data_IF_670865651741
#
_entry.id   IF_670865651741
#
_cell.length_a   1.000
_cell.length_b   1.000
_cell.length_c   1.000
_cell.angle_alpha   90.00
_cell.angle_beta   90.00
_cell.angle_gamma   90.00
#
_symmetry.space_group_name_H-M   'P 1'
#
loop_
_entity.id
_entity.type
_entity.pdbx_description
1 polymer ?
#
# COMPACT_ATOMS: atom_id res chain seq x y z
N UNK A 1 20.88 -1.65 -10.84
CA UNK A 1 21.59 -3.08 -10.62
C UNK A 1 20.18 -4.41 -11.20
N UNK A 2 20.44 -5.31 -11.67
CA UNK A 2 19.75 -6.43 -12.01
C UNK A 2 20.25 -6.92 -11.05
N UNK A 3 18.84 -7.42 -10.74
CA UNK A 3 18.36 -8.64 -9.42
C UNK A 3 17.64 -10.11 -10.00
N UNK A 4 17.51 -9.62 -11.04
CA UNK A 4 16.56 -10.86 -12.07
C UNK A 4 17.75 -12.18 -11.46
N UNK A 5 19.07 -12.11 -11.92
CA UNK A 5 19.77 -13.38 -11.84
C UNK A 5 19.44 -14.13 -10.67
N UNK A 6 19.28 -13.32 -9.51
CA UNK A 6 19.29 -13.34 -8.13
C UNK A 6 17.93 -14.01 -7.51
N UNK A 7 16.80 -13.79 -8.49
CA UNK A 7 15.31 -14.33 -8.62
C UNK A 7 15.06 -15.70 -7.87
N UNK A 8 15.81 -16.32 -8.76
CA UNK A 8 15.87 -18.00 -9.06
C UNK A 8 16.38 -18.39 -7.76
N UNK A 9 17.63 -18.50 -7.17
CA UNK A 9 18.32 -18.49 -5.94
C UNK A 9 17.46 -18.49 -4.97
N UNK A 10 16.59 -17.51 -4.61
CA UNK A 10 15.85 -17.35 -3.85
C UNK A 10 14.07 -18.33 -3.37
N UNK A 11 14.29 -19.81 -4.21
CA UNK A 11 13.20 -20.38 -4.60
C UNK A 11 13.40 -21.51 -3.27
N UNK A 12 12.52 -21.38 -2.14
CA UNK A 12 12.07 -22.27 -0.74
C UNK A 12 12.46 -20.83 0.12
N UNK A 13 13.18 -19.82 -0.16
CA UNK A 13 14.03 -19.12 1.11
C UNK A 13 12.56 -18.42 1.67
N UNK A 14 12.67 -18.45 3.07
CA UNK A 14 12.10 -17.29 3.98
C UNK A 14 12.12 -15.96 3.77
N UNK A 15 11.56 -14.85 4.29
CA UNK A 15 11.85 -13.19 4.68
C UNK A 15 12.80 -13.61 5.66
N UNK A 16 13.18 -14.15 7.06
CA UNK A 16 13.76 -14.23 8.07
C UNK A 16 15.40 -14.96 7.32
N UNK A 17 15.25 -16.05 6.68
CA UNK A 17 16.20 -16.38 6.08
C UNK A 17 17.41 -14.73 5.20
N UNK A 18 16.13 -14.28 4.23
CA UNK A 18 16.92 -13.24 3.87
C UNK A 18 17.31 -12.10 4.40
N UNK A 19 16.64 -11.83 5.59
CA UNK A 19 16.81 -10.87 6.62
C UNK A 19 18.08 -11.26 7.66
N UNK A 20 18.32 -12.45 7.83
CA UNK A 20 19.55 -12.86 8.05
C UNK A 20 20.76 -13.18 7.49
N UNK A 21 20.56 -13.03 5.88
CA UNK A 21 21.74 -13.11 5.29
C UNK A 21 22.12 -12.25 4.78
N UNK A 22 21.66 -10.91 5.31
CA UNK A 22 22.19 -9.39 5.77
C UNK A 22 22.32 -8.98 6.58
N UNK A 23 22.02 -9.41 7.66
CA UNK A 23 22.51 -9.14 8.89
C UNK A 23 21.74 -8.06 9.33
N UNK A 24 20.10 -8.36 9.14
CA UNK A 24 19.53 -7.60 9.74
C UNK A 24 19.02 -8.28 11.17
N UNK A 25 19.50 -7.47 12.42
CA UNK A 25 19.28 -8.00 13.45
C UNK A 25 17.83 -7.40 14.30
N UNK A 26 17.96 -6.01 13.81
CA UNK A 26 16.68 -5.43 14.62
C UNK A 26 14.86 -5.57 14.00
N UNK A 27 14.23 -4.52 14.42
CA UNK A 27 12.87 -5.14 14.19
C UNK A 27 12.50 -4.38 12.59
N UNK A 28 11.61 -5.28 12.80
CA UNK A 28 10.71 -4.74 11.42
C UNK A 28 9.57 -3.97 11.54
N UNK A 29 8.82 -2.87 11.03
CA UNK A 29 7.58 -3.03 11.15
C UNK A 29 7.20 -2.63 9.71
N UNK A 30 5.67 -2.72 9.52
CA UNK A 30 4.97 -3.82 8.56
C UNK A 30 3.97 -2.64 8.87
N UNK A 31 3.49 -1.66 7.72
CA UNK A 31 2.01 -1.17 7.44
C UNK A 31 1.33 -1.28 5.77
N UNK A 32 0.37 -2.19 5.86
CA UNK A 32 -0.45 -2.41 4.32
C UNK A 32 -1.85 -2.26 4.55
N UNK A 33 -2.42 -1.87 3.68
CA UNK A 33 -4.02 -1.78 3.49
C UNK A 33 -4.42 -3.08 3.28
N UNK A 34 -5.45 -3.44 4.17
CA UNK A 34 -5.84 -4.83 3.93
C UNK A 34 -4.83 -5.67 5.35
N UNK A 35 -6.18 -5.90 6.17
CA UNK A 35 -5.50 -7.35 7.02
C UNK A 35 -5.58 -8.59 6.16
N UNK A 36 -5.81 -8.85 5.32
CA UNK A 36 -5.21 -10.48 4.55
C UNK A 36 -3.64 -10.29 4.24
N UNK A 37 -3.31 -8.88 3.26
CA UNK A 37 -2.13 -8.87 3.08
C UNK A 37 -0.85 -8.56 3.79
N UNK A 38 -1.27 -8.04 4.79
CA UNK A 38 -0.62 -7.59 6.52
C UNK A 38 -0.52 -9.26 6.86
N UNK A 39 -1.21 -9.68 6.85
CA UNK A 39 -1.66 -11.22 7.77
C UNK A 39 -0.44 -11.94 6.79
N UNK A 40 -0.28 -11.91 5.35
CA UNK A 40 0.22 -12.87 4.58
C UNK A 40 1.52 -12.79 4.89
N UNK A 41 1.91 -11.13 4.87
CA UNK A 41 3.70 -10.53 4.98
C UNK A 41 3.70 -10.99 6.29
N UNK A 42 3.17 -10.93 7.48
CA UNK A 42 3.37 -11.48 8.82
C UNK A 42 3.81 -12.58 8.68
N UNK A 43 3.12 -13.51 8.05
CA UNK A 43 3.44 -15.12 8.04
C UNK A 43 4.54 -15.44 7.53
N UNK A 44 5.09 -14.77 6.64
CA UNK A 44 6.54 -14.94 5.76
C UNK A 44 7.41 -14.71 7.23
N UNK A 45 7.09 -14.23 7.92
CA UNK A 45 8.40 -14.38 9.02
C UNK A 45 8.40 -15.63 9.97
N UNK A 46 9.32 -16.48 10.40
CA UNK A 46 8.84 -17.72 10.99
C UNK A 46 9.67 -16.92 12.71
N UNK A 47 10.31 -15.91 12.70
CA UNK A 47 10.70 -15.43 13.94
C UNK A 47 9.87 -14.32 14.07
N UNK A 48 8.39 -14.13 14.26
CA UNK A 48 7.51 -13.05 14.61
C UNK A 48 8.10 -11.96 15.59
N UNK A 49 8.70 -12.50 16.56
CA UNK A 49 9.65 -11.13 17.64
C UNK A 49 10.33 -10.14 16.83
N UNK A 50 10.12 -10.38 15.61
CA UNK A 50 11.22 -9.52 14.74
C UNK A 50 9.81 -8.30 14.38
N UNK A 51 9.00 -8.40 14.22
CA UNK A 51 8.05 -7.91 13.69
C UNK A 51 7.50 -6.71 14.67
N UNK A 52 7.97 -5.69 14.88
CA UNK A 52 8.00 -4.66 16.09
C UNK A 52 6.44 -3.92 15.91
N UNK A 53 5.79 -4.19 14.78
CA UNK A 53 4.56 -2.90 14.52
C UNK A 53 4.18 -3.73 13.31
N UNK A 54 2.93 -4.12 13.53
CA UNK A 54 1.77 -4.56 11.92
C UNK A 54 1.07 -3.40 12.08
N UNK A 55 0.62 -2.53 11.34
CA UNK A 55 -0.92 -1.55 11.04
C UNK A 55 -1.16 -1.63 9.81
N UNK A 56 -2.30 -1.05 9.49
CA UNK A 56 -2.98 -0.52 8.52
C UNK A 56 -2.94 0.63 7.95
N UNK A 57 -2.53 1.66 9.26
CA UNK A 57 -2.46 2.93 9.13
C UNK A 57 -1.52 3.79 9.34
N UNK A 58 -1.54 5.19 8.79
CA UNK A 58 -0.10 5.77 8.88
C UNK A 58 -0.15 6.38 10.33
N UNK A 59 -1.36 6.51 11.15
CA UNK A 59 -0.47 7.19 12.52
C UNK A 59 -0.23 5.88 13.59
N UNK A 60 -1.18 5.27 13.10
CA UNK A 60 -0.48 3.80 14.16
C UNK A 60 0.74 3.63 14.01
N UNK A 61 1.47 3.24 12.61
CA UNK A 61 2.53 3.19 12.16
C UNK A 61 3.58 4.04 12.86
N UNK A 62 3.48 5.49 12.41
CA UNK A 62 4.35 6.14 13.14
C UNK A 62 4.44 6.09 15.04
N UNK A 63 3.16 6.08 15.12
CA UNK A 63 3.34 6.21 16.39
C UNK A 63 4.46 4.63 17.50
N UNK A 64 4.03 4.01 17.11
CA UNK A 64 5.00 2.60 17.09
C UNK A 64 6.38 3.18 16.41
N UNK A 65 7.06 3.49 15.39
CA UNK A 65 8.71 3.77 14.61
C UNK A 65 8.85 5.20 15.81
N UNK A 66 8.09 5.81 16.63
CA UNK A 66 8.72 6.81 17.43
C UNK A 66 9.05 6.21 18.73
N UNK A 67 8.81 4.49 18.85
CA UNK A 67 8.87 4.01 20.47
C UNK A 67 10.62 3.52 20.84
N UNK A 68 10.56 2.63 19.26
CA UNK A 68 11.95 2.26 19.31
C UNK A 68 12.39 1.96 18.25
N UNK A 69 14.15 2.00 17.80
CA UNK A 69 14.53 1.93 16.42
C UNK A 69 13.89 0.83 15.78
N UNK A 70 13.44 0.73 14.14
CA UNK A 70 13.29 -0.20 13.28
C UNK A 70 14.49 -0.39 12.47
N UNK A 71 14.81 -1.13 11.76
CA UNK A 71 15.79 -1.20 10.43
C UNK A 71 15.39 -1.19 9.02
N UNK A 72 14.19 -2.22 9.01
CA UNK A 72 13.36 -1.87 7.90
C UNK A 72 12.02 -1.84 8.09
N UNK A 73 11.54 -0.87 7.07
CA UNK A 73 9.77 -0.59 7.19
C UNK A 73 9.60 -1.45 5.60
N UNK A 74 8.54 -1.93 5.94
CA UNK A 74 7.44 -2.81 4.45
C UNK A 74 6.09 -1.92 4.26
N UNK A 75 6.01 -1.20 3.37
CA UNK A 75 4.61 -0.83 3.28
C UNK A 75 3.98 -0.46 2.08
N UNK A 76 2.29 -0.92 1.55
CA UNK A 76 1.63 -0.82 0.65
C UNK A 76 2.19 1.31 0.72
N UNK A 77 1.80 1.29 -1.00
CA UNK A 77 1.70 2.75 -1.45
C UNK A 77 0.74 3.42 -0.50
N UNK A 78 -0.62 2.57 -0.50
CA UNK A 78 -2.04 2.87 0.18
C UNK A 78 -2.70 2.52 1.50
N UNK A 79 -2.96 3.14 2.49
CA UNK A 79 -3.08 2.43 4.05
C UNK A 79 -4.66 3.28 3.87
N UNK A 80 -5.42 2.39 4.70
CA UNK A 80 -6.71 2.58 5.49
C UNK A 80 -6.71 4.31 5.70
N UNK A 81 -5.77 4.84 6.68
CA UNK A 81 -5.67 5.86 6.50
C UNK A 81 -4.23 6.56 6.84
N UNK A 82 -3.85 7.31 5.44
CA UNK A 82 -2.54 7.79 4.90
C UNK A 82 -2.42 6.94 3.75
N UNK A 83 -0.92 7.63 3.60
CA UNK A 83 -0.03 7.34 2.30
C UNK A 83 1.31 6.48 2.38
N UNK A 84 1.62 5.45 2.02
CA UNK A 84 2.76 4.53 2.39
C UNK A 84 3.67 5.18 1.68
N UNK A 85 3.98 6.24 0.89
CA UNK A 85 5.46 7.11 0.01
C UNK A 85 5.09 7.64 1.34
N UNK A 86 4.02 8.65 1.85
CA UNK A 86 4.18 9.94 2.54
C UNK A 86 4.74 9.18 4.14
N UNK A 87 3.93 8.06 4.52
CA UNK A 87 4.87 7.29 6.02
C UNK A 87 6.51 7.46 5.85
N UNK A 88 6.70 6.96 4.85
CA UNK A 88 8.56 6.35 4.39
C UNK A 88 8.81 7.65 4.24
N UNK A 89 8.69 8.44 3.45
CA UNK A 89 9.04 10.13 3.65
C UNK A 89 9.89 10.35 5.16
N UNK A 90 8.26 10.57 6.09
CA UNK A 90 8.29 10.61 7.35
C UNK A 90 9.33 9.89 8.15
N UNK A 91 9.23 8.45 8.21
CA UNK A 91 9.56 7.78 9.04
C UNK A 91 11.14 7.83 8.60
N UNK A 92 11.75 7.62 7.54
CA UNK A 92 13.19 8.19 7.00
C UNK A 92 13.87 8.97 7.33
N UNK A 93 13.14 10.54 7.15
CA UNK A 93 13.41 11.75 8.02
C UNK A 93 13.15 11.74 9.55
N UNK A 94 12.68 11.29 10.55
CA UNK A 94 13.13 10.59 11.74
C UNK A 94 14.10 10.01 12.00
N UNK A 95 14.08 8.55 11.12
CA UNK A 95 14.98 7.52 11.13
C UNK A 95 16.03 7.40 10.36
N UNK A 96 17.25 7.95 10.17
CA UNK A 96 18.80 8.05 9.80
C UNK A 96 18.92 6.63 8.81
N UNK A 97 18.78 5.66 9.93
CA UNK A 97 19.24 3.86 9.78
C UNK A 97 17.63 3.12 9.00
N UNK A 98 16.50 3.47 9.03
CA UNK A 98 15.58 2.88 8.38
C UNK A 98 15.80 2.56 7.47
N UNK A 99 15.29 1.69 6.68
CA UNK A 99 15.73 1.25 4.70
C UNK A 99 14.03 0.95 4.46
N UNK A 100 13.49 1.20 3.59
CA UNK A 100 12.28 1.00 3.23
C UNK A 100 11.77 0.49 2.01
N UNK A 101 10.99 -0.56 1.76
CA UNK A 101 10.16 -1.63 0.92
C UNK A 101 8.67 -0.75 0.83
N UNK A 102 8.26 -0.14 -0.44
CA UNK A 102 6.88 0.07 -0.83
C UNK A 102 6.60 -0.83 -1.47
N UNK A 103 5.06 -1.31 -0.98
CA UNK A 103 4.39 -2.35 -2.20
C UNK A 103 3.70 -1.61 -3.35
N UNK A 104 3.59 -1.31 -4.33
CA UNK A 104 2.74 -0.53 -5.05
C UNK A 104 1.61 -1.67 -5.56
N UNK A 105 0.13 -0.94 -5.07
CA UNK A 105 -1.20 -1.87 -5.19
C UNK A 105 -0.98 -1.66 -6.68
N UNK A 106 -0.84 -1.08 -7.61
CA UNK A 106 -0.57 -1.29 -9.00
C UNK A 106 0.65 -0.83 -9.49
N UNK A 107 0.64 -0.64 -10.93
CA UNK A 107 1.80 -0.98 -12.01
C UNK A 107 2.16 0.73 -12.63
N UNK A 108 1.16 2.15 -12.10
CA UNK A 108 2.37 3.31 -11.89
C UNK A 108 2.15 3.69 -10.68
N UNK A 109 3.15 4.44 -10.35
CA UNK A 109 3.66 5.27 -9.48
C UNK A 109 4.01 6.72 -10.03
N UNK A 110 3.31 7.60 -9.15
CA UNK A 110 3.95 9.44 -9.55
C UNK A 110 5.59 9.25 -9.51
N UNK A 111 6.15 10.02 -10.97
CA UNK A 111 7.59 10.37 -11.35
C UNK A 111 7.92 10.44 -10.01
N UNK A 112 7.57 11.44 -9.10
CA UNK A 112 8.58 12.20 -7.94
C UNK A 112 8.71 11.19 -7.36
N UNK A 113 8.35 9.64 -7.26
CA UNK A 113 8.97 8.64 -6.10
C UNK A 113 9.47 7.38 -7.16
N UNK A 114 9.47 7.28 -8.38
CA UNK A 114 9.79 6.71 -9.25
C UNK A 114 11.68 6.99 -9.07
N UNK A 115 11.66 8.12 -8.76
CA UNK A 115 13.42 8.69 -9.02
C UNK A 115 14.33 9.71 -7.57
N UNK A 116 13.20 9.09 -6.76
CA UNK A 116 13.29 10.09 -5.77
C UNK A 116 14.39 8.74 -4.71
N UNK A 117 15.65 9.78 -4.65
CA UNK A 117 16.94 8.80 -4.00
C UNK A 117 16.38 8.91 -2.52
N UNK A 118 15.45 8.63 -2.03
CA UNK A 118 15.32 8.48 -0.35
C UNK A 118 14.36 7.23 -0.56
N UNK A 119 14.19 6.75 -1.22
CA UNK A 119 12.84 5.16 -1.53
C UNK A 119 13.95 4.41 -2.64
N UNK A 120 14.52 3.62 -1.56
CA UNK A 120 15.54 2.60 -1.99
C UNK A 120 14.56 1.68 -3.06
N UNK A 121 12.91 1.23 -2.47
CA UNK A 121 12.88 -0.24 -2.95
C UNK A 121 11.20 -0.11 -3.27
N UNK A 122 11.06 -0.16 -4.70
CA UNK A 122 9.14 -0.10 -4.72
C UNK A 122 9.25 -1.73 -5.70
N UNK A 123 8.23 -2.30 -5.10
CA UNK A 123 7.41 -3.67 -5.70
C UNK A 123 6.04 -3.48 -5.94
N UNK A 124 5.96 -3.71 -7.51
CA UNK A 124 4.43 -4.14 -7.97
C UNK A 124 3.79 -5.12 -7.87
N UNK A 125 2.15 -4.56 -7.06
CA UNK A 125 1.55 -5.61 -6.68
C UNK A 125 2.14 -6.70 -8.08
N UNK A 126 1.56 -7.06 -8.95
CA UNK A 126 1.39 -7.89 -10.39
C UNK A 126 2.84 -8.90 -10.25
N UNK A 127 4.01 -8.18 -9.72
CA UNK A 127 5.11 -9.08 -9.16
C UNK A 127 5.12 -10.13 -8.35
N UNK A 128 4.53 -9.25 -7.27
CA UNK A 128 4.60 -9.95 -5.85
C UNK A 128 3.08 -11.34 -5.81
N UNK A 129 1.97 -10.41 -6.54
CA UNK A 129 1.21 -11.64 -6.26
C UNK A 129 0.94 -13.33 -6.65
N UNK A 130 1.54 -14.33 -5.37
CA UNK A 130 1.66 -15.72 -5.36
C UNK A 130 3.20 -15.98 -5.62
N UNK A 131 4.03 -14.46 -5.67
CA UNK A 131 5.94 -15.03 -5.60
C UNK A 131 6.75 -13.68 -4.75
N UNK A 132 6.79 -14.30 -3.49
CA UNK A 132 8.20 -13.42 -2.60
C UNK A 132 9.09 -12.86 -2.82
N UNK A 133 9.38 -13.36 -4.16
CA UNK A 133 10.60 -13.27 -4.08
C UNK A 133 11.26 -12.07 -4.61
N UNK A 134 10.21 -11.49 -5.52
CA UNK A 134 10.37 -9.72 -6.14
C UNK A 134 10.65 -9.19 -4.78
N UNK A 135 10.09 -9.22 -3.20
CA UNK A 135 9.94 -8.59 -1.96
C UNK A 135 11.29 -8.84 -1.84
N UNK A 136 11.75 -10.10 -1.46
CA UNK A 136 13.00 -10.67 -1.28
C UNK A 136 14.22 -10.05 -2.07
N UNK A 137 13.99 -10.46 -3.14
CA UNK A 137 14.88 -9.12 -3.53
C UNK A 137 15.48 -7.88 -3.16
N UNK A 138 14.09 -6.89 -3.25
CA UNK A 138 14.03 -6.08 -2.54
C UNK A 138 14.98 -5.54 -1.61
N UNK A 139 13.92 -6.27 -0.22
CA UNK A 139 15.11 -6.23 1.13
C UNK A 139 16.35 -6.31 0.65
N UNK A 140 16.81 -7.57 0.17
CA UNK A 140 18.23 -7.79 -0.36
C UNK A 140 19.09 -6.37 -1.11
N UNK A 141 18.54 -5.71 -2.05
CA UNK A 141 18.87 -4.68 -2.62
C UNK A 141 19.41 -3.59 -1.67
N UNK A 142 17.96 -3.03 -1.31
CA UNK A 142 17.91 -2.03 0.29
C UNK A 142 18.80 -2.47 1.26
N UNK A 143 19.24 -3.53 1.46
CA UNK A 143 20.25 -3.63 2.56
C UNK A 143 21.74 -3.33 2.31
N UNK A 144 21.95 -4.20 0.59
CA UNK A 144 23.39 -3.38 0.44
C UNK A 144 23.35 -2.53 -0.29
N UNK A 145 22.33 -1.75 -0.05
CA UNK A 145 22.56 0.29 -0.35
C UNK A 145 22.20 -0.06 -1.87
N UNK A 146 21.85 -0.22 -2.57
CA UNK A 146 21.39 -0.30 -3.83
C UNK A 146 19.89 0.01 -3.87
N UNK A 147 19.27 0.51 -5.05
CA UNK A 147 18.22 0.76 -5.86
C UNK A 147 17.00 -0.56 -6.20
N UNK A 148 15.99 -0.72 -5.66
CA UNK A 148 14.92 -1.49 -6.63
C UNK A 148 13.45 -1.13 -7.10
N UNK A 149 13.49 -1.79 -7.99
CA UNK A 149 12.32 -1.12 -8.70
C UNK A 149 12.07 -2.79 -9.81
N UNK A 150 10.65 -3.32 -9.46
CA UNK A 150 9.93 -4.30 -9.89
C UNK A 150 10.07 -3.83 -11.69
N UNK A 151 10.11 -5.07 -11.87
CA UNK A 151 10.13 -4.85 -13.95
C UNK A 151 9.05 -4.70 -14.05
N UNK A 152 7.55 -4.76 -13.42
CA UNK A 152 6.51 -4.15 -14.01
C UNK A 152 6.00 -2.76 -13.84
N UNK A 153 6.60 -2.18 -12.81
CA UNK A 153 6.20 -0.65 -12.59
C UNK A 153 6.65 0.16 -13.55
N UNK A 154 5.96 1.30 -14.06
CA UNK A 154 6.07 2.32 -14.73
C UNK A 154 5.84 3.67 -14.08
N UNK A 155 6.75 4.92 -14.71
CA UNK A 155 6.45 5.95 -14.39
C UNK A 155 5.54 6.63 -14.73
N UNK A 156 4.32 7.44 -13.74
CA UNK A 156 3.49 8.05 -15.16
C UNK A 156 3.03 9.34 -14.43
N UNK A 157 2.55 10.61 -14.97
CA UNK A 157 2.08 11.22 -14.16
C UNK A 157 0.42 11.41 -13.94
N UNK A 158 0.16 10.09 -13.50
CA UNK A 158 -1.64 10.03 -13.04
C UNK A 158 -1.09 10.82 -12.36
N UNK A 159 -2.07 11.84 -11.89
CA UNK A 159 -1.95 12.50 -10.02
C UNK A 159 -1.86 11.25 -9.51
N UNK A 160 -1.18 11.58 -8.54
CA UNK A 160 -1.29 10.57 -7.01
C UNK A 160 -2.56 10.67 -6.54
N UNK A 161 -3.47 9.78 -6.79
CA UNK A 161 -4.32 9.96 -5.81
C UNK A 161 -4.51 9.90 -4.75
N UNK A 162 -5.07 10.89 -3.88
CA UNK A 162 -4.86 11.00 -2.41
C UNK A 162 -6.50 10.42 -2.46
N UNK A 163 -6.35 8.81 -1.52
CA UNK A 163 -7.52 7.71 -1.08
C UNK A 163 -7.83 8.94 0.20
N UNK A 164 -9.32 9.26 -0.29
CA UNK A 164 -9.64 10.14 1.04
C UNK A 164 -10.68 9.36 1.74
N UNK A 165 -10.60 9.67 3.22
CA UNK A 165 -11.15 8.88 4.01
C UNK A 165 -12.60 8.72 4.11
N UNK A 166 -13.62 7.92 3.55
CA UNK A 166 -14.77 8.02 3.03
C UNK A 166 -15.42 7.79 4.70
N UNK A 167 -16.48 8.07 4.53
CA UNK A 167 -17.84 7.92 5.92
C UNK A 167 -17.86 6.58 5.52
N UNK A 168 -18.73 5.80 6.74
CA UNK A 168 -18.85 4.46 6.21
C UNK A 168 -20.64 4.72 5.60
N UNK A 169 -21.40 5.81 5.22
CA UNK A 169 -22.27 6.00 4.42
C UNK A 169 -21.83 6.52 3.24
N UNK A 170 -20.73 7.36 3.18
CA UNK A 170 -19.97 7.26 1.31
C UNK A 170 -18.94 5.55 0.86
N UNK A 171 -18.73 4.91 2.02
CA UNK A 171 -18.51 3.61 1.64
C UNK A 171 -19.78 2.82 1.22
N UNK A 172 -20.94 2.25 1.67
CA UNK A 172 -21.98 2.35 1.34
C UNK A 172 -22.55 2.38 0.29
N UNK A 173 -22.38 4.04 0.02
CA UNK A 173 -23.07 4.10 -1.34
C UNK A 173 -22.11 4.45 -2.62
N UNK A 174 -20.44 4.31 -2.49
CA UNK A 174 -19.44 3.75 -3.44
C UNK A 174 -19.47 2.35 -3.79
N UNK A 175 -19.94 1.44 -2.53
CA UNK A 175 -19.69 -0.27 -3.22
C UNK A 175 -21.25 0.32 -4.23
N UNK A 176 -22.53 0.15 -3.82
CA UNK A 176 -23.26 0.43 -4.88
C UNK A 176 -23.49 0.69 -5.92
N UNK A 177 -22.46 2.02 -6.12
CA UNK A 177 -22.25 2.41 -7.53
C UNK A 177 -21.60 1.84 -8.49
N UNK A 178 -20.35 0.57 -7.58
CA UNK A 178 -19.42 -0.57 -7.67
C UNK A 178 -20.45 -1.74 -8.32
N UNK A 179 -21.39 -1.56 -8.11
CA UNK A 179 -22.81 -2.76 -8.48
C UNK A 179 -23.12 -2.12 -9.27
N UNK A 180 -22.97 -0.54 -10.06
CA UNK A 180 -23.88 -0.79 -11.16
C UNK A 180 -25.17 -0.01 -10.81
N UNK A 181 -25.26 0.13 -9.85
CA UNK A 181 -26.73 0.64 -9.26
C UNK A 181 -27.45 2.10 -9.66
N UNK A 182 -28.17 2.47 -10.09
CA UNK A 182 -29.22 3.54 -9.83
C UNK A 182 -29.41 4.35 -8.98
N UNK A 183 -29.58 5.93 -8.64
CA UNK A 183 -29.86 6.54 -7.36
C UNK A 183 -30.92 6.11 -6.92
N UNK A 184 -32.14 5.46 -7.80
CA UNK A 184 -32.95 4.96 -7.29
C UNK A 184 -33.31 3.37 -6.81
N UNK A 185 -32.35 3.05 -7.10
CA UNK A 185 -31.58 1.71 -6.58
C UNK A 185 -31.23 1.85 -5.43
N UNK A 186 -30.31 2.71 -5.65
CA UNK A 186 -29.46 3.26 -4.28
C UNK A 186 -30.78 3.81 -3.22
N UNK A 187 -31.85 4.32 -3.41
CA UNK A 187 -32.31 4.84 -2.64
C UNK A 187 -32.62 3.47 -1.75
N UNK A 188 -33.59 2.84 -2.60
CA UNK A 188 -34.00 1.61 -2.02
C UNK A 188 -33.56 0.53 -1.18
N UNK A 189 -32.33 0.49 -1.45
CA UNK A 189 -31.55 -0.43 -0.14
C UNK A 189 -30.74 0.17 0.95
N UNK A 190 -31.15 1.16 0.85
CA UNK A 190 -30.58 2.50 1.73
C UNK A 190 -31.54 2.57 2.79
N UNK A 191 -32.61 2.78 2.02
CA UNK A 191 -34.24 3.02 2.72
C UNK A 191 -34.48 4.49 3.51
N UNK A 192 -33.92 5.35 2.01
CA UNK A 192 -34.22 6.46 2.14
C UNK A 192 -34.90 7.16 0.72
N UNK A 193 -34.67 8.40 0.77
CA UNK A 193 -35.55 8.86 -0.72
C UNK A 193 -34.53 9.09 -1.46
N UNK A 194 -35.12 9.11 -2.74
CA UNK A 194 -34.64 9.38 -4.10
C UNK A 194 -33.57 10.96 -4.52
N UNK A 195 -33.76 11.24 -3.67
CA UNK A 195 -33.08 12.71 -3.45
C UNK A 195 -32.63 12.72 -2.46
N UNK A 196 -32.49 12.08 -1.11
CA UNK A 196 -31.47 11.45 -0.37
C UNK A 196 -30.22 10.93 -1.10
N UNK A 197 -30.42 10.00 -1.87
CA UNK A 197 -29.57 8.71 -2.28
C UNK A 197 -28.53 9.88 -3.45
N UNK A 198 -29.55 10.90 -4.03
CA UNK A 198 -29.16 11.82 -5.19
C UNK A 198 -27.70 12.64 -4.10
N UNK A 199 -28.54 12.84 -3.47
CA UNK A 199 -27.28 14.05 -2.61
C UNK A 199 -25.79 13.10 -1.88
N UNK A 200 -26.10 12.00 -1.12
CA UNK A 200 -25.34 10.80 -1.28
C UNK A 200 -23.97 10.67 -1.86
N UNK A 201 -24.98 10.46 -3.09
CA UNK A 201 -23.71 10.24 -4.65
C UNK A 201 -22.77 11.72 -4.49
N UNK A 202 -23.70 12.79 -4.48
CA UNK A 202 -22.98 14.05 -4.74
C UNK A 202 -21.74 14.60 -3.49
N UNK A 203 -22.09 13.82 -2.53
CA UNK A 203 -21.08 14.28 -1.28
C UNK A 203 -19.76 13.56 -1.90
N UNK A 204 -20.08 11.84 -1.62
CA UNK A 204 -18.98 10.85 -2.28
C UNK A 204 -18.21 11.55 -3.05
N UNK A 205 -19.08 12.18 -4.55
CA UNK A 205 -17.88 12.93 -5.59
C UNK A 205 -16.75 13.92 -5.15
N UNK A 206 -18.10 14.73 -4.47
CA UNK A 206 -17.07 15.78 -3.76
C UNK A 206 -15.53 15.39 -3.03
N UNK A 207 -16.06 14.38 -1.68
CA UNK A 207 -14.96 13.76 -0.89
C UNK A 207 -14.11 13.14 -1.75
N UNK A 208 -14.53 12.40 -2.91
CA UNK A 208 -13.49 11.88 -4.04
C UNK A 208 -12.56 12.76 -4.85
N UNK A 209 -13.35 13.98 -5.29
CA UNK A 209 -12.87 14.87 -6.18
C UNK A 209 -12.87 14.61 -7.17
N UNK A 210 -14.25 14.07 -7.88
CA UNK A 210 -14.70 13.58 -8.88
C UNK A 210 -15.87 14.16 -9.68
N UNK A 211 -16.27 14.14 -10.40
CA UNK A 211 -17.27 14.52 -11.55
C UNK A 211 -17.99 13.80 -11.80
N UNK A 212 -17.86 12.71 -11.77
CA UNK A 212 -18.83 11.60 -12.08
C UNK A 212 -18.92 10.24 -11.32
N UNK A 213 -20.13 9.28 -11.60
CA UNK A 213 -20.10 7.83 -10.77
C UNK A 213 -18.84 7.15 -11.59
N UNK A 214 -18.51 7.16 -12.93
CA UNK A 214 -17.88 6.18 -13.33
C UNK A 214 -16.52 6.89 -12.54
N UNK A 215 -16.37 7.79 -12.65
CA UNK A 215 -14.66 8.10 -12.47
C UNK A 215 -14.68 8.18 -10.35
N UNK A 216 -15.92 7.78 -9.76
CA UNK A 216 -15.68 7.45 -8.20
C UNK A 216 -15.14 6.32 -8.26
N UNK A 217 -16.25 5.17 -9.39
CA UNK A 217 -16.02 3.70 -8.71
C UNK A 217 -14.39 3.53 -9.47
N UNK A 218 -14.07 4.58 -10.59
CA UNK A 218 -12.76 3.78 -10.90
C UNK A 218 -11.36 4.41 -10.02
N UNK A 219 -12.00 5.80 -9.11
CA UNK A 219 -11.06 5.95 -7.92
C UNK A 219 -11.12 5.01 -7.13
N UNK A 220 -12.05 4.86 -6.59
CA UNK A 220 -12.53 3.68 -5.45
C UNK A 220 -11.68 2.41 -5.62
N UNK A 221 -11.96 1.51 -6.89
CA UNK A 221 -10.89 0.79 -7.50
C UNK A 221 -9.60 0.83 -7.17
N UNK A 222 -9.10 2.04 -7.64
CA UNK A 222 -7.36 2.10 -7.16
C UNK A 222 -7.25 2.38 -6.00
N UNK A 223 -8.00 3.41 -5.24
CA UNK A 223 -7.90 3.08 -3.88
C UNK A 223 -8.32 1.74 -3.28
N UNK A 224 -8.71 0.73 -3.67
CA UNK A 224 -9.04 -0.55 -3.08
C UNK A 224 -9.88 -1.01 -2.46
N UNK A 225 -10.80 0.24 -2.38
CA UNK A 225 -11.98 0.81 -1.36
C UNK A 225 -13.02 -0.23 -1.83
N UNK A 226 -13.39 -0.94 -3.35
CA UNK A 226 -14.12 -1.72 -3.69
C UNK A 226 -13.33 -2.46 -4.77
N UNK A 227 -13.92 -3.43 -4.85
CA UNK A 227 -13.68 -4.65 -6.10
C UNK A 227 -14.81 -4.46 -6.83
N UNK A 228 -14.80 -4.86 -8.49
CA UNK A 228 -15.91 -5.55 -9.36
C UNK A 228 -16.04 -7.07 -9.24
#
# INVERSE_FOLDING_TARGET
MDLTPFLSSLEGTTLDQVLLSVAISGKVAIAMKGRFLLRSVCESFQDRTRIGCAATDEPTCLAYLAREPYELLICTDYLEDGNGFELARKARSAHQGLRVVVLALGDVIPAQYVEASWLEAVVAEADFIGDQRPLQAAVLAVMGQHFYRSPSLRSGTLPYLSCPRLTKREYEVLDLLASGLTDREIAERLVVSEETAKTYTKRLLKTLDVNNRLQAVLKGMRCGMVQL
#
